data_IF_408035331411
#
_entry.id   IF_408035331411
#
_cell.length_a   1.000
_cell.length_b   1.000
_cell.length_c   1.000
_cell.angle_alpha   90.00
_cell.angle_beta   90.00
_cell.angle_gamma   90.00
#
_symmetry.space_group_name_H-M   'P 1'
#
loop_
_entity.id
_entity.type
_entity.pdbx_description
1 polymer ?
#
# COMPACT_ATOMS: atom_id res chain seq x y z
N UNK A 1 -19.92 18.58 -10.23
CA UNK A 1 -18.32 18.41 -9.90
C UNK A 1 -18.27 17.64 -8.46
N UNK A 2 -17.89 16.55 -8.48
CA UNK A 2 -18.31 15.18 -6.99
C UNK A 2 -17.49 16.23 -5.92
N UNK A 3 -17.72 16.76 -4.77
CA UNK A 3 -17.53 17.04 -4.05
C UNK A 3 -16.60 15.47 -2.76
N UNK A 4 -16.22 15.15 -3.16
CA UNK A 4 -15.81 13.63 -2.47
C UNK A 4 -13.73 13.61 -1.94
N UNK A 5 -13.68 14.67 -1.60
CA UNK A 5 -12.15 14.32 -1.79
C UNK A 5 -12.12 13.45 0.08
N UNK A 6 -12.67 12.54 0.20
CA UNK A 6 -12.83 11.19 1.19
C UNK A 6 -11.06 11.65 1.79
N UNK A 7 -10.16 11.73 2.35
CA UNK A 7 -9.14 11.38 2.85
C UNK A 7 -8.99 9.86 3.31
N UNK A 8 -9.32 8.79 2.33
CA UNK A 8 -9.91 7.50 2.88
C UNK A 8 -9.07 6.62 3.03
N UNK A 9 -9.14 6.33 4.50
CA UNK A 9 -8.33 5.54 4.95
C UNK A 9 -8.03 4.04 5.10
N UNK A 10 -7.36 3.21 4.50
CA UNK A 10 -7.28 1.94 4.34
C UNK A 10 -6.21 1.17 5.14
N UNK A 11 -6.83 0.04 5.60
CA UNK A 11 -5.80 -0.93 6.23
C UNK A 11 -5.13 -1.75 5.32
N UNK A 12 -4.11 -1.38 5.88
CA UNK A 12 -2.80 -2.13 5.16
C UNK A 12 -3.18 -3.94 5.29
N UNK A 13 -2.79 -4.57 3.85
CA UNK A 13 -3.49 -6.09 3.88
C UNK A 13 -2.48 -6.56 3.57
N UNK A 14 -1.35 -6.12 3.08
CA UNK A 14 0.32 -7.22 2.69
C UNK A 14 1.46 -6.12 2.41
N UNK A 15 2.54 -6.74 2.25
CA UNK A 15 3.55 -5.71 1.66
C UNK A 15 4.72 -6.39 0.49
N UNK A 16 4.88 -5.50 -0.17
CA UNK A 16 6.07 -6.16 -1.51
C UNK A 16 7.24 -5.16 -1.48
N UNK A 17 8.41 -5.55 -2.31
CA UNK A 17 9.16 -4.75 -2.27
C UNK A 17 9.24 -4.35 -4.06
N UNK A 18 9.03 -3.51 -4.05
CA UNK A 18 8.96 -2.53 -6.19
C UNK A 18 10.93 -3.51 -6.83
N UNK A 19 10.94 -3.42 -8.01
CA UNK A 19 12.01 -3.39 -8.90
C UNK A 19 13.29 -2.53 -7.92
N UNK A 20 13.10 -1.56 -7.58
CA UNK A 20 13.88 -0.87 -6.76
C UNK A 20 14.08 -1.64 -5.45
N UNK A 21 13.48 -2.58 -4.68
CA UNK A 21 13.82 -3.03 -3.65
C UNK A 21 13.19 -1.84 -2.52
N UNK A 22 11.97 -0.92 -3.09
CA UNK A 22 11.22 0.03 -2.16
C UNK A 22 10.22 -1.33 -1.70
N UNK A 23 10.06 -0.72 -0.18
CA UNK A 23 8.84 -1.21 0.52
C UNK A 23 7.52 -0.80 0.11
N UNK A 24 6.42 -1.68 -0.57
CA UNK A 24 5.10 -0.82 -0.78
C UNK A 24 4.42 -1.75 -0.03
N UNK A 25 3.16 -0.58 0.58
CA UNK A 25 2.00 -1.58 1.41
C UNK A 25 0.97 -1.35 0.03
N UNK A 26 0.25 -2.98 0.17
CA UNK A 26 -1.40 -2.73 -0.13
C UNK A 26 -2.26 -2.51 0.38
N UNK A 27 -3.03 -1.67 0.39
CA UNK A 27 -4.16 -1.38 0.91
C UNK A 27 -5.51 -2.23 0.73
N UNK A 28 -6.10 -2.08 1.15
CA UNK A 28 -7.30 -2.98 1.02
C UNK A 28 -8.77 -2.27 0.24
N UNK A 29 -8.61 -1.34 -0.23
CA UNK A 29 -8.85 -0.87 -1.72
C UNK A 29 -8.62 -1.23 -3.43
N UNK A 30 -7.22 -1.97 -2.97
CA UNK A 30 -6.94 -2.43 -3.94
C UNK A 30 -5.34 -1.74 -4.44
N UNK A 31 -5.41 -0.20 -3.58
CA UNK A 31 -4.37 0.10 -4.35
C UNK A 31 -2.66 0.26 -3.23
N UNK A 32 -1.67 0.20 -4.04
CA UNK A 32 -0.35 0.36 -3.44
C UNK A 32 0.09 1.67 -3.12
N UNK A 33 0.60 1.62 -1.78
CA UNK A 33 1.29 2.38 -1.42
C UNK A 33 2.97 2.28 -1.17
N UNK A 34 3.56 3.56 -1.56
CA UNK A 34 4.97 3.36 -1.30
C UNK A 34 5.24 3.98 0.41
N UNK A 35 5.87 2.82 1.34
CA UNK A 35 6.11 3.28 2.76
C UNK A 35 7.77 3.68 2.74
N UNK A 36 8.07 4.46 2.86
CA UNK A 36 9.59 4.88 2.95
C UNK A 36 9.96 5.03 4.40
N UNK A 37 11.17 4.69 5.04
CA UNK A 37 11.59 5.71 6.13
C UNK A 37 12.68 6.46 6.05
N UNK A 38 12.88 7.69 5.56
CA UNK A 38 13.65 8.68 5.21
C UNK A 38 13.80 9.78 5.96
N UNK A 39 14.25 10.02 7.27
CA UNK A 39 14.53 11.11 8.03
C UNK A 39 15.71 12.33 7.31
N UNK A 40 14.91 13.45 7.68
CA UNK A 40 14.29 13.74 8.34
C UNK A 40 12.90 13.96 7.96
N UNK A 41 12.21 14.03 6.53
CA UNK A 41 11.55 13.84 6.14
C UNK A 41 10.19 12.92 6.33
N UNK A 42 10.36 11.65 6.50
CA UNK A 42 9.41 10.75 6.52
C UNK A 42 9.82 9.71 7.65
N UNK A 43 8.97 9.77 9.23
CA UNK A 43 9.20 8.39 10.07
C UNK A 43 8.92 7.90 10.15
N UNK A 44 9.10 6.41 9.23
CA UNK A 44 8.15 5.33 9.23
C UNK A 44 9.11 4.13 9.75
N UNK A 45 9.44 4.29 10.93
CA UNK A 45 10.59 3.11 11.37
C UNK A 45 10.18 1.92 11.55
N UNK A 46 8.77 1.17 11.70
CA UNK A 46 8.52 0.11 11.43
C UNK A 46 8.51 -0.23 10.23
N UNK A 47 8.51 0.40 9.11
CA UNK A 47 9.23 -0.19 7.89
C UNK A 47 10.85 -0.64 7.79
N UNK A 48 11.43 -0.17 8.67
CA UNK A 48 12.78 -0.79 8.42
C UNK A 48 12.90 -2.43 8.76
N UNK A 49 12.41 -2.66 9.90
CA UNK A 49 12.25 -4.64 10.00
C UNK A 49 10.79 -4.95 9.80
N UNK A 50 10.92 -6.42 9.69
CA UNK A 50 10.04 -7.17 9.36
C UNK A 50 8.89 -7.21 10.37
N UNK A 51 9.02 -7.66 11.60
CA UNK A 51 8.55 -7.33 12.72
C UNK A 51 7.56 -6.24 13.01
N UNK A 52 8.08 -5.23 12.34
CA UNK A 52 7.28 -3.68 12.28
C UNK A 52 6.66 -3.71 11.39
N UNK A 53 6.97 -4.36 10.04
CA UNK A 53 5.40 -4.29 8.73
C UNK A 53 4.72 -5.22 9.33
N UNK A 54 4.98 -6.36 9.70
CA UNK A 54 3.73 -7.40 10.35
C UNK A 54 3.08 -6.64 11.47
N UNK A 55 3.67 -6.08 12.38
CA UNK A 55 2.77 -5.12 13.47
C UNK A 55 1.86 -4.01 12.85
N UNK A 56 1.93 -3.95 11.59
CA UNK A 56 1.52 -2.49 10.87
C UNK A 56 0.18 -3.07 10.37
N UNK A 57 -0.05 -4.44 10.21
CA UNK A 57 -1.22 -5.28 9.55
C UNK A 57 -2.10 -4.68 9.80
N UNK A 58 -3.14 -4.21 9.00
CA UNK A 58 -4.80 -3.83 9.37
C UNK A 58 -4.61 -2.22 9.87
N UNK A 59 -3.38 -1.58 10.31
CA UNK A 59 -3.06 -0.05 10.47
C UNK A 59 -3.71 0.84 9.29
N UNK A 60 -4.58 1.80 9.84
CA UNK A 60 -5.08 2.46 8.43
C UNK A 60 -4.23 3.49 7.77
N UNK A 61 -3.53 3.19 6.20
CA UNK A 61 -3.07 4.37 5.93
C UNK A 61 -3.77 5.19 4.89
N UNK A 62 -3.75 6.49 5.03
CA UNK A 62 -4.12 7.57 3.97
C UNK A 62 -3.93 7.32 2.47
N UNK A 63 -4.89 6.74 1.71
CA UNK A 63 -4.85 6.04 0.24
C UNK A 63 -5.14 7.35 -0.63
N UNK A 64 -3.43 8.21 -0.76
CA UNK A 64 -3.80 9.08 -2.38
C UNK A 64 -4.69 9.13 -3.10
N UNK A 65 -4.51 7.50 -4.01
CA UNK A 65 -5.21 7.31 -5.08
C UNK A 65 -6.87 6.95 -4.76
N UNK A 66 -7.29 6.78 -4.11
CA UNK A 66 -8.50 7.17 -3.57
C UNK A 66 -8.99 8.21 -3.57
N UNK A 67 -7.62 9.43 -2.82
CA UNK A 67 -8.69 10.90 -2.81
C UNK A 67 -8.40 11.69 -4.01
N UNK A 68 -7.61 11.14 -4.81
CA UNK A 68 -7.51 11.52 -6.05
C UNK A 68 -8.14 11.00 -7.11
N UNK A 69 -9.26 9.87 -6.86
CA UNK A 69 -9.90 8.89 -8.01
C UNK A 69 -9.36 8.00 -8.96
N UNK A 70 -8.01 7.50 -8.93
CA UNK A 70 -7.15 7.12 -9.58
C UNK A 70 -7.36 5.35 -9.59
N UNK A 71 -7.31 4.69 -10.95
CA UNK A 71 -7.76 3.40 -11.02
C UNK A 71 -7.47 2.21 -10.13
N UNK A 72 -7.57 1.55 -9.60
CA UNK A 72 -6.81 0.64 -8.45
C UNK A 72 -5.35 -0.32 -9.40
N UNK A 73 -4.68 -0.58 -8.77
CA UNK A 73 -3.14 -1.33 -8.78
C UNK A 73 -3.65 -2.38 -9.64
N UNK A 74 -3.01 -3.22 -10.51
CA UNK A 74 -3.29 -4.16 -10.87
C UNK A 74 -2.83 -5.30 -10.06
N UNK A 75 -3.32 -6.13 -8.96
CA UNK A 75 -2.51 -7.08 -8.17
C UNK A 75 -2.34 -7.65 -9.64
N UNK A 76 -1.30 -8.45 -9.66
CA UNK A 76 -0.64 -9.51 -10.44
C UNK A 76 -1.70 -10.66 -9.74
N UNK A 77 -2.74 -10.91 -10.32
CA UNK A 77 -4.09 -11.90 -9.83
C UNK A 77 -2.88 -13.42 -10.96
N UNK A 78 -2.10 -14.13 -10.37
CA UNK A 78 -1.00 -15.33 -10.44
C UNK A 78 -2.77 -16.16 -11.12
N UNK A 79 -3.28 -16.04 -12.45
CA UNK A 79 -4.67 -17.20 -12.78
C UNK A 79 -3.90 -18.67 -12.47
N UNK A 80 -4.00 -19.36 -11.75
CA UNK A 80 -4.16 -21.16 -11.72
C UNK A 80 -3.50 -21.16 -13.37
N UNK A 81 -2.71 -21.51 -13.26
CA UNK A 81 -1.86 -21.99 -15.04
C UNK A 81 -2.73 -23.39 -14.74
N UNK A 82 -4.00 -22.90 -15.44
CA UNK A 82 -4.89 -24.34 -16.43
C UNK A 82 -4.46 -24.96 -16.85
N UNK A 83 -3.54 -26.02 -16.64
CA UNK A 83 -2.79 -26.97 -17.53
C UNK A 83 -3.70 -27.74 -18.75
N UNK A 84 -2.60 -27.13 -19.26
CA UNK A 84 -3.13 -27.81 -20.76
C UNK A 84 -2.02 -28.09 -21.38
#
# INVERSE_FOLDING_TARGET
>A
MNMNKATTSQPITGYHTDEQGHWVAQLACGHNQHVRHDPPWVHRQWVTSQAGRESMLGHQLVCKKCADGSPKDEQRIETPRDGQ
#
